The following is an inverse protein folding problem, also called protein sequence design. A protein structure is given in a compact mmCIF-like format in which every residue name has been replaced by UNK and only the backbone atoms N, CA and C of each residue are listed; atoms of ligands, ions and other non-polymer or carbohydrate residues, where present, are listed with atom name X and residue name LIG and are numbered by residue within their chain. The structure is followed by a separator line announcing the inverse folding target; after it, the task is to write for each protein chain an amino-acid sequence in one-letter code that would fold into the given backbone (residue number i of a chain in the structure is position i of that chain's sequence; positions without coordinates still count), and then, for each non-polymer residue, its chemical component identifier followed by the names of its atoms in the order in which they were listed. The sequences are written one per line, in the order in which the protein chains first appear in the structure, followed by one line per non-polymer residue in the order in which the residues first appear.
data_IF_753015480829
#
_entry.id   IF_753015480829
#
_cell.length_a   1.000
_cell.length_b   1.000
_cell.length_c   1.000
_cell.angle_alpha   90.00
_cell.angle_beta   90.00
_cell.angle_gamma   90.00
#
_symmetry.space_group_name_H-M   'P 1'
#
loop_
_entity.id
_entity.type
_entity.pdbx_description
1 polymer ?
#
# COMPACT_ATOMS: atom_id res chain seq x y z
N UNK A 1 31.68 18.12 51.41
CA UNK A 1 32.29 18.33 50.39
C UNK A 1 30.88 19.74 49.40
N UNK A 2 31.24 20.48 49.49
CA UNK A 2 30.29 21.61 48.76
C UNK A 2 30.40 22.13 47.76
N UNK A 3 31.52 22.11 46.90
CA UNK A 3 31.02 22.42 45.48
C UNK A 3 32.44 21.89 44.58
N UNK A 4 32.80 20.71 45.12
CA UNK A 4 34.07 20.28 44.45
C UNK A 4 33.29 19.99 42.76
N UNK A 5 34.35 20.12 42.02
CA UNK A 5 34.64 19.47 40.69
C UNK A 5 33.89 18.30 40.16
N UNK A 6 33.46 17.53 39.61
CA UNK A 6 33.36 15.99 39.31
C UNK A 6 34.51 15.00 38.86
N UNK A 7 35.20 15.92 38.14
CA UNK A 7 36.89 15.67 38.29
C UNK A 7 37.69 14.97 39.34
N UNK A 8 37.11 15.11 40.58
CA UNK A 8 38.23 15.38 41.97
C UNK A 8 39.14 15.96 41.86
N UNK A 9 39.48 16.74 40.80
CA UNK A 9 40.67 17.45 41.11
C UNK A 9 41.15 18.19 41.70
N UNK A 10 42.35 18.54 42.62
CA UNK A 10 42.40 18.72 44.15
C UNK A 10 42.25 20.89 43.55
N UNK A 11 41.48 21.67 44.18
CA UNK A 11 40.94 22.68 43.85
C UNK A 11 39.76 23.24 42.82
N UNK A 12 39.68 22.36 42.25
CA UNK A 12 39.20 22.60 41.09
C UNK A 12 37.19 22.57 41.76
N UNK A 13 36.61 23.77 41.39
CA UNK A 13 34.91 24.19 41.86
C UNK A 13 34.76 24.17 40.76
N UNK A 14 32.66 23.72 41.36
CA UNK A 14 31.79 24.20 40.20
C UNK A 14 30.57 24.61 40.90
N UNK A 15 29.82 25.51 41.08
CA UNK A 15 28.91 25.95 41.74
C UNK A 15 27.76 25.71 40.77
N UNK A 16 27.35 26.10 39.26
CA UNK A 16 26.63 26.50 38.58
C UNK A 16 25.93 24.57 38.50
N UNK A 17 26.03 23.66 38.63
CA UNK A 17 25.44 22.18 38.34
C UNK A 17 24.06 22.41 39.96
N UNK A 18 24.68 23.31 41.26
CA UNK A 18 23.78 22.94 42.39
C UNK A 18 22.46 24.17 41.98
N UNK A 19 23.07 24.95 41.55
CA UNK A 19 22.23 26.41 40.92
C UNK A 19 21.90 26.72 38.88
N UNK A 20 20.82 25.43 39.14
CA UNK A 20 20.53 25.79 37.29
C UNK A 20 19.90 26.91 36.82
N UNK A 21 19.47 27.60 37.19
CA UNK A 21 18.95 29.15 37.04
C UNK A 21 19.65 30.24 36.85
N UNK A 22 21.56 30.12 37.02
CA UNK A 22 22.45 30.98 36.88
C UNK A 22 22.47 31.16 35.51
N UNK A 23 22.37 32.34 35.14
CA UNK A 23 22.83 32.37 33.05
C UNK A 23 23.81 33.07 33.16
N UNK A 24 24.31 33.72 33.35
CA UNK A 24 25.79 34.32 33.26
C UNK A 24 27.24 34.61 34.85
N UNK A 25 27.67 34.76 34.16
CA UNK A 25 28.95 34.96 35.88
C UNK A 25 29.18 36.25 35.41
N UNK A 26 29.09 37.51 36.17
CA UNK A 26 28.98 38.99 36.45
C UNK A 26 30.40 39.48 37.12
N UNK A 27 31.62 39.34 36.65
CA UNK A 27 32.97 39.74 37.34
C UNK A 27 33.19 41.32 37.52
N UNK A 28 33.62 41.78 39.08
CA UNK A 28 32.77 43.15 39.53
C UNK A 28 34.85 43.47 40.01
N UNK A 29 34.71 44.58 39.67
CA UNK A 29 36.20 45.56 39.66
C UNK A 29 36.60 45.51 41.12
N UNK A 30 37.72 45.38 41.49
CA UNK A 30 38.19 45.58 42.89
C UNK A 30 38.13 44.19 43.70
N UNK A 31 37.85 42.87 43.35
CA UNK A 31 37.20 41.48 43.30
C UNK A 31 38.60 41.04 43.12
N UNK A 32 39.05 39.76 43.83
CA UNK A 32 39.88 39.12 43.34
C UNK A 32 38.90 37.56 42.70
N UNK A 33 39.57 37.28 40.93
CA UNK A 33 38.56 36.42 40.79
C UNK A 33 38.59 34.90 41.06
N UNK A 34 37.92 33.70 41.00
CA UNK A 34 37.98 32.82 41.56
C UNK A 34 38.02 31.96 40.23
N UNK A 35 38.89 30.49 40.23
CA UNK A 35 38.86 29.95 39.06
C UNK A 35 37.51 28.89 38.63
N UNK A 36 37.01 28.99 40.03
CA UNK A 36 35.73 28.29 40.03
C UNK A 36 34.36 29.46 38.70
N UNK A 37 34.73 30.76 39.32
CA UNK A 37 34.20 31.45 38.37
C UNK A 37 34.07 31.34 36.70
N UNK A 38 35.51 30.60 36.61
CA UNK A 38 35.71 31.08 34.75
C UNK A 38 34.96 29.43 34.62
N UNK A 39 35.21 28.47 35.61
CA UNK A 39 34.45 26.87 35.14
C UNK A 39 32.83 27.07 35.04
N UNK A 40 32.43 27.82 35.97
CA UNK A 40 30.97 28.29 35.93
C UNK A 40 30.47 28.41 34.75
N UNK A 41 31.38 29.82 34.12
CA UNK A 41 30.96 30.55 32.90
C UNK A 41 30.98 29.20 32.06
N UNK A 42 31.90 28.65 31.65
CA UNK A 42 32.11 27.27 30.72
C UNK A 42 31.26 26.19 30.94
N UNK A 43 30.67 25.85 32.19
CA UNK A 43 29.50 24.45 32.31
C UNK A 43 28.13 25.80 32.11
N UNK A 44 27.64 26.87 32.12
CA UNK A 44 26.94 27.78 31.71
C UNK A 44 26.05 28.10 30.37
N UNK A 45 27.54 28.53 29.53
CA UNK A 45 27.71 28.38 28.18
C UNK A 45 27.27 27.06 27.44
N UNK A 46 28.07 26.01 28.07
CA UNK A 46 27.92 24.97 27.19
C UNK A 46 26.58 24.35 27.41
N UNK A 47 25.66 24.57 28.82
CA UNK A 47 24.23 24.53 28.61
C UNK A 47 23.34 25.04 28.14
N UNK A 48 23.85 26.36 27.64
CA UNK A 48 23.36 26.81 26.51
C UNK A 48 23.37 26.78 25.19
N UNK A 49 24.06 26.52 24.49
CA UNK A 49 24.85 25.31 23.44
C UNK A 49 24.22 24.10 23.00
N UNK A 50 23.86 23.16 24.44
CA UNK A 50 23.09 21.93 24.46
C UNK A 50 21.81 22.20 24.23
N UNK A 51 21.62 23.04 25.11
CA UNK A 51 19.93 23.58 24.74
C UNK A 51 19.49 23.54 23.29
N UNK A 52 19.93 24.71 22.86
CA UNK A 52 20.26 25.45 21.46
C UNK A 52 20.30 23.76 20.17
N UNK A 53 21.45 22.87 20.58
CA UNK A 53 21.05 22.24 19.61
C UNK A 53 20.42 20.83 19.85
N UNK A 54 19.84 20.75 20.90
CA UNK A 54 19.09 20.03 21.31
C UNK A 54 17.30 20.22 21.02
N UNK A 55 17.00 21.70 19.81
CA UNK A 55 16.07 22.14 19.05
C UNK A 55 15.96 21.07 17.63
N UNK A 56 17.23 20.84 17.80
CA UNK A 56 17.41 19.81 16.18
C UNK A 56 17.94 18.21 15.90
N UNK A 57 19.25 18.01 17.04
CA UNK A 57 19.25 16.27 17.26
C UNK A 57 19.10 16.31 18.75
N UNK A 58 18.64 14.91 18.76
CA UNK A 58 18.79 13.92 19.81
C UNK A 58 19.84 13.49 20.43
N UNK A 59 20.23 13.38 21.81
CA UNK A 59 21.44 12.28 22.17
C UNK A 59 21.01 11.12 21.78
N UNK A 60 21.67 10.53 21.30
CA UNK A 60 21.89 9.19 20.43
C UNK A 60 22.24 8.91 19.20
N UNK A 61 21.48 10.63 18.42
CA UNK A 61 21.00 10.66 16.95
C UNK A 61 22.20 10.49 15.91
N UNK A 62 22.39 9.58 14.97
CA UNK A 62 23.74 9.52 14.32
C UNK A 62 23.76 10.56 13.06
N UNK A 63 25.20 11.10 13.15
CA UNK A 63 25.11 12.47 11.95
C UNK A 63 25.92 11.46 11.31
N UNK A 64 26.66 10.43 11.13
CA UNK A 64 27.57 9.86 9.57
C UNK A 64 27.80 9.10 10.54
N UNK A 65 27.66 7.79 9.38
CA UNK A 65 28.23 6.09 10.10
C UNK A 65 27.48 5.74 11.04
N UNK A 66 28.21 5.28 11.60
CA UNK A 66 27.58 4.71 13.07
C UNK A 66 26.54 3.05 12.73
N UNK A 67 26.77 2.30 11.64
CA UNK A 67 26.39 1.38 11.56
C UNK A 67 26.01 0.25 12.10
N UNK A 68 25.18 -0.51 12.04
CA UNK A 68 25.18 -1.58 13.06
C UNK A 68 25.06 -2.88 12.14
N UNK A 69 26.06 -4.30 12.24
CA UNK A 69 25.95 -5.23 11.69
C UNK A 69 25.69 -6.06 12.84
N UNK A 70 24.03 -6.98 12.81
CA UNK A 70 24.22 -8.10 13.73
C UNK A 70 24.53 -9.85 13.40
N UNK A 71 24.85 -10.06 14.11
CA UNK A 71 25.07 -11.98 13.87
C UNK A 71 24.43 -12.43 15.44
N UNK A 72 23.13 -12.76 15.06
CA UNK A 72 22.10 -13.27 15.81
C UNK A 72 22.55 -14.56 16.42
N UNK A 73 22.90 -15.80 15.47
CA UNK A 73 23.77 -16.76 16.11
C UNK A 73 25.22 -16.66 16.94
N UNK A 74 26.25 -15.76 16.49
CA UNK A 74 27.22 -15.09 17.24
C UNK A 74 26.70 -14.66 18.55
N UNK A 75 25.69 -14.27 18.93
CA UNK A 75 25.43 -13.50 19.56
C UNK A 75 26.09 -12.44 19.72
N UNK A 76 26.65 -11.42 18.68
CA UNK A 76 27.78 -10.11 18.51
C UNK A 76 27.09 -9.01 17.35
N UNK A 77 26.74 -7.88 18.11
CA UNK A 77 26.91 -6.44 17.22
C UNK A 77 28.01 -5.55 17.07
N UNK A 78 28.32 -5.97 15.72
CA UNK A 78 29.57 -4.88 14.93
C UNK A 78 29.03 -3.80 14.78
N UNK A 79 29.39 -2.60 15.38
CA UNK A 79 29.24 -0.88 15.06
C UNK A 79 30.32 -0.36 14.36
N UNK A 80 30.41 0.33 12.87
CA UNK A 80 30.99 0.65 12.21
C UNK A 80 31.41 2.12 13.16
N UNK A 81 32.79 2.57 12.50
CA UNK A 81 32.99 3.95 12.89
C UNK A 81 32.25 5.14 12.61
N UNK A 82 32.30 5.87 13.57
CA UNK A 82 31.11 7.31 12.79
C UNK A 82 31.38 8.36 13.67
N UNK A 83 29.99 9.20 13.40
CA UNK A 83 29.71 10.84 14.05
C UNK A 83 28.33 10.61 15.08
N UNK A 84 28.00 10.98 16.30
CA UNK A 84 26.85 10.38 16.88
C UNK A 84 26.71 12.11 17.68
N UNK A 85 25.49 12.63 17.67
CA UNK A 85 25.11 13.80 18.65
C UNK A 85 24.96 12.83 20.11
N UNK A 86 26.06 13.60 21.04
CA UNK A 86 25.42 13.72 22.53
C UNK A 86 25.88 14.57 23.24
N UNK A 87 25.41 14.74 24.60
CA UNK A 87 25.75 16.14 24.99
C UNK A 87 25.50 17.27 24.87
N UNK A 88 25.08 17.57 23.55
CA UNK A 88 24.82 18.95 22.77
C UNK A 88 26.28 19.40 21.91
N UNK A 89 26.75 18.02 21.44
CA UNK A 89 28.18 17.94 20.63
C UNK A 89 28.16 17.04 19.83
N UNK A 90 28.47 16.63 18.34
CA UNK A 90 29.06 15.87 17.70
C UNK A 90 30.24 15.54 18.22
N UNK A 91 30.66 13.91 18.36
CA UNK A 91 31.41 13.13 18.78
C UNK A 91 31.52 11.98 18.03
N UNK A 92 33.16 12.06 17.72
CA UNK A 92 33.46 10.52 16.94
C UNK A 92 33.19 9.30 18.02
N UNK A 93 32.29 8.22 16.95
CA UNK A 93 31.97 6.51 17.86
C UNK A 93 32.78 6.02 16.81
N UNK A 94 34.01 5.62 18.10
CA UNK A 94 35.01 3.75 17.55
C UNK A 94 33.74 3.18 16.85
N UNK A 95 34.77 2.31 16.15
CA UNK A 95 34.01 0.96 15.67
C UNK A 95 34.28 -0.12 16.85
N UNK A 96 33.40 -1.11 16.97
CA UNK A 96 32.99 -1.71 17.96
C UNK A 96 32.54 -3.35 17.87
N UNK A 97 32.91 -3.92 18.68
CA UNK A 97 32.09 -5.47 18.60
C UNK A 97 31.54 -5.75 19.95
N UNK A 98 30.46 -5.70 20.17
CA UNK A 98 30.02 -6.11 21.11
C UNK A 98 30.09 -7.17 21.44
N UNK A 99 29.92 -7.94 22.21
CA UNK A 99 29.84 -9.58 22.92
C UNK A 99 28.57 -9.86 23.65
N UNK A 100 28.07 -11.49 23.72
CA UNK A 100 27.26 -11.64 24.70
C UNK A 100 26.29 -10.96 24.84
N UNK A 101 25.64 -9.95 23.56
CA UNK A 101 23.83 -9.01 23.90
C UNK A 101 23.31 -9.99 23.41
N UNK A 102 22.35 -9.79 24.20
CA UNK A 102 20.79 -10.59 24.54
C UNK A 102 20.34 -10.49 22.92
N UNK A 103 19.83 -11.71 22.39
CA UNK A 103 19.04 -11.33 21.31
C UNK A 103 17.81 -11.83 21.26
N UNK A 104 16.87 -11.65 22.48
CA UNK A 104 15.67 -12.38 22.76
C UNK A 104 15.57 -10.56 23.52
N UNK A 105 13.75 -10.53 23.50
CA UNK A 105 13.42 -9.35 24.17
C UNK A 105 14.18 -7.76 23.72
N UNK A 106 13.50 -7.13 24.21
CA UNK A 106 14.30 -5.44 23.54
C UNK A 106 15.27 -5.21 24.82
N UNK A 107 16.35 -4.52 23.40
CA UNK A 107 17.78 -4.11 23.76
C UNK A 107 18.05 -3.01 23.52
N UNK A 108 18.67 -1.95 24.28
CA UNK A 108 19.19 -1.01 23.51
C UNK A 108 20.89 -1.13 23.65
N UNK A 109 21.10 -0.94 22.01
CA UNK A 109 22.24 -0.51 21.97
C UNK A 109 22.97 1.21 22.39
N UNK A 110 23.61 1.48 22.70
CA UNK A 110 24.17 2.67 22.42
C UNK A 110 25.51 3.15 23.07
N UNK A 111 25.87 4.23 23.33
CA UNK A 111 27.26 4.65 23.46
C UNK A 111 27.19 5.42 25.42
N UNK A 112 27.90 5.45 25.98
CA UNK A 112 28.41 5.95 27.10
C UNK A 112 29.59 7.55 26.86
N UNK A 113 29.30 7.85 27.64
CA UNK A 113 30.44 9.23 27.13
C UNK A 113 31.32 9.20 28.65
N UNK A 114 32.34 9.28 27.85
CA UNK A 114 33.91 8.85 28.57
C UNK A 114 34.45 10.32 28.93
N UNK A 115 34.27 10.81 29.90
CA UNK A 115 35.23 12.15 30.68
C UNK A 115 36.75 11.79 31.22
N UNK A 116 37.57 12.96 30.29
CA UNK A 116 38.95 12.23 30.92
C UNK A 116 39.29 13.71 30.89
N UNK A 117 40.36 13.76 32.23
CA UNK A 117 40.65 15.10 32.63
C UNK A 117 42.21 14.68 32.34
N UNK A 118 42.87 15.54 31.64
CA UNK A 118 44.11 16.23 30.85
C UNK A 118 44.92 16.78 31.80
N UNK A 119 45.56 16.69 32.58
CA UNK A 119 46.92 17.75 33.51
C UNK A 119 48.02 17.98 32.56
N UNK A 120 49.03 19.04 33.41
CA UNK A 120 49.94 19.14 32.97
C UNK A 120 51.27 17.91 32.94
N UNK A 121 50.94 16.89 34.23
CA UNK A 121 51.29 15.66 33.92
C UNK A 121 51.56 14.67 32.91
N UNK A 122 49.96 14.64 32.32
CA UNK A 122 49.99 13.91 31.27
C UNK A 122 50.67 14.81 29.80
N UNK A 123 50.14 16.10 29.82
CA UNK A 123 50.36 17.04 28.32
C UNK A 123 51.17 18.08 28.99
N UNK A 124 52.51 18.58 28.67
CA UNK A 124 53.40 19.20 29.63
C UNK A 124 53.36 20.57 28.93
N UNK A 125 52.40 20.78 27.17
CA UNK A 125 51.94 21.62 27.31
C UNK A 125 51.09 22.79 27.63
N UNK A 126 50.24 22.24 28.39
CA UNK A 126 50.02 22.92 29.64
C UNK A 126 50.39 23.78 30.89
N UNK A 127 51.85 23.65 30.95
CA UNK A 127 52.42 24.20 31.86
C UNK A 127 52.55 25.91 31.02
N UNK A 128 52.37 27.03 32.63
CA UNK A 128 52.83 28.28 31.68
C UNK A 128 53.71 28.60 31.04
N UNK A 129 53.44 29.15 29.44
CA UNK A 129 54.43 29.14 28.21
C UNK A 129 55.03 31.20 28.44
N UNK A 130 54.89 31.85 28.78
CA UNK A 130 55.70 32.68 29.21
C UNK A 130 56.60 33.11 29.77
N UNK A 131 58.00 33.63 29.29
CA UNK A 131 59.57 33.72 29.52
C UNK A 131 59.21 34.56 30.25
N UNK A 132 59.49 34.81 31.93
CA UNK A 132 60.02 35.92 32.91
C UNK A 132 58.86 35.82 33.65
N UNK A 133 57.28 35.15 33.41
CA UNK A 133 56.21 35.30 34.04
C UNK A 133 56.25 34.36 35.57
N UNK A 134 55.46 35.07 36.46
CA UNK A 134 54.96 34.17 37.46
C UNK A 134 54.52 33.11 37.48
N UNK A 135 53.99 32.69 36.39
CA UNK A 135 53.68 31.65 36.00
C UNK A 135 54.56 30.84 34.85
N UNK A 136 55.55 30.86 34.49
CA UNK A 136 56.03 30.32 33.48
C UNK A 136 56.77 28.74 34.31
N UNK A 137 56.77 27.91 33.71
CA UNK A 137 56.49 26.38 33.92
C UNK A 137 56.04 25.83 35.24
N UNK A 138 54.54 26.79 35.78
CA UNK A 138 53.87 26.81 36.23
C UNK A 138 52.31 25.76 36.31
N UNK A 139 51.89 25.01 36.92
CA UNK A 139 50.54 24.09 36.35
C UNK A 139 49.38 25.24 35.82
N UNK A 140 49.14 24.74 34.74
CA UNK A 140 47.77 25.18 34.16
C UNK A 140 46.67 24.58 34.69
N UNK A 141 45.44 24.97 33.65
CA UNK A 141 44.14 24.49 33.93
C UNK A 141 44.18 22.97 33.12
N UNK A 142 43.61 22.01 33.96
CA UNK A 142 43.14 20.78 32.82
C UNK A 142 42.65 20.93 31.86
N UNK A 143 42.26 20.16 31.17
CA UNK A 143 41.76 19.80 29.77
C UNK A 143 40.66 18.84 29.85
N UNK A 144 39.08 18.96 29.40
CA UNK A 144 38.49 17.66 29.67
C UNK A 144 38.30 17.35 28.09
N UNK A 145 38.14 15.94 27.72
CA UNK A 145 38.32 15.35 26.94
C UNK A 145 37.26 14.13 26.95
N UNK A 146 36.41 14.52 26.04
CA UNK A 146 35.58 13.67 25.66
C UNK A 146 35.63 12.75 24.85
N UNK A 147 35.01 11.26 25.15
CA UNK A 147 34.73 10.01 24.17
C UNK A 147 33.82 9.12 24.24
N UNK A 148 33.49 8.86 22.94
CA UNK A 148 32.31 7.65 23.16
C UNK A 148 32.57 6.41 23.24
N UNK A 149 32.15 5.49 24.14
CA UNK A 149 32.44 4.08 24.30
C UNK A 149 31.09 3.57 23.98
N UNK A 150 31.22 2.45 23.08
CA UNK A 150 29.91 1.61 22.60
C UNK A 150 29.24 0.69 24.04
N UNK A 151 28.51 0.38 24.28
CA UNK A 151 27.75 -0.52 25.18
C UNK A 151 26.18 -1.12 24.94
N UNK A 152 25.55 -1.50 25.87
CA UNK A 152 23.82 -2.36 25.65
C UNK A 152 23.48 -2.14 26.83
N UNK A 153 22.51 -2.44 27.28
CA UNK A 153 21.42 -1.85 28.30
C UNK A 153 22.14 -3.20 28.96
N UNK A 154 22.41 -3.41 30.11
CA UNK A 154 22.70 -4.65 30.96
C UNK A 154 23.74 -5.47 30.81
N UNK A 155 24.78 -4.62 30.34
CA UNK A 155 26.45 -4.96 29.89
C UNK A 155 27.34 -4.93 31.32
N UNK A 156 26.81 -3.83 32.55
CA UNK A 156 27.06 -3.45 33.38
C UNK A 156 28.55 -2.60 33.45
N UNK A 157 27.53 -2.03 32.14
CA UNK A 157 28.75 -0.40 32.30
C UNK A 157 28.72 0.30 33.04
N UNK A 158 29.59 1.48 33.55
CA UNK A 158 28.98 2.61 34.18
C UNK A 158 28.58 4.22 33.80
N UNK A 159 27.91 4.64 33.60
CA UNK A 159 27.20 6.04 33.29
C UNK A 159 26.12 5.41 32.48
N UNK A 160 25.63 6.43 31.94
CA UNK A 160 24.13 6.88 31.42
C UNK A 160 24.29 6.53 29.78
N UNK A 161 23.91 5.34 29.16
CA UNK A 161 23.68 5.19 27.69
C UNK A 161 23.17 5.95 27.15
N UNK A 162 23.29 6.68 26.22
CA UNK A 162 22.38 6.99 24.96
C UNK A 162 22.19 5.76 23.97
N UNK A 163 20.89 5.64 24.16
CA UNK A 163 20.72 5.10 22.93
C UNK A 163 20.46 5.09 21.80
N UNK A 164 21.09 4.22 20.63
CA UNK A 164 21.16 4.86 19.35
C UNK A 164 20.20 3.75 18.72
N UNK A 165 20.48 2.32 19.35
CA UNK A 165 19.18 1.52 18.43
C UNK A 165 18.69 0.82 19.44
N UNK A 166 17.46 0.31 19.34
CA UNK A 166 16.65 -0.23 19.75
C UNK A 166 16.64 -2.32 19.21
N UNK A 167 17.58 -2.84 19.65
CA UNK A 167 17.27 -4.32 19.18
C UNK A 167 15.97 -5.01 19.92
N UNK A 168 15.52 -5.57 18.95
CA UNK A 168 13.84 -6.92 19.20
C UNK A 168 14.01 -7.58 18.79
N UNK A 169 14.56 -8.78 19.23
CA UNK A 169 14.97 -10.19 18.93
C UNK A 169 15.70 -10.94 18.27
N UNK A 170 16.45 -9.71 18.21
CA UNK A 170 17.79 -9.77 17.38
C UNK A 170 17.66 -9.36 16.16
N UNK A 171 16.75 -8.39 16.20
CA UNK A 171 16.87 -7.58 14.86
C UNK A 171 16.27 -6.45 15.33
N UNK A 172 17.64 -5.48 14.65
CA UNK A 172 17.21 -3.88 15.24
C UNK A 172 16.16 -2.89 13.95
N UNK A 173 14.83 -2.51 15.39
CA UNK A 173 13.83 -1.89 14.66
C UNK A 173 13.90 -0.87 14.37
N UNK A 174 15.18 0.49 14.02
CA UNK A 174 15.21 1.46 12.71
C UNK A 174 16.51 1.25 13.07
N UNK A 175 16.99 0.81 11.25
CA UNK A 175 18.33 1.29 11.28
C UNK A 175 17.73 2.35 9.77
N UNK A 176 17.22 3.67 10.37
CA UNK A 176 16.94 4.98 9.34
C UNK A 176 18.21 5.72 9.24
N UNK A 177 18.88 6.06 8.11
CA UNK A 177 19.55 6.29 8.26
C UNK A 177 19.68 7.86 8.80
N UNK A 178 20.92 8.45 9.29
CA UNK A 178 20.74 9.93 10.17
C UNK A 178 19.46 10.87 9.99
N UNK A 179 18.50 11.18 11.14
CA UNK A 179 18.05 12.24 10.77
C UNK A 179 18.69 13.45 10.21
N UNK A 180 18.71 14.04 8.86
CA UNK A 180 19.09 15.04 8.29
C UNK A 180 18.02 15.42 8.69
N UNK A 181 18.18 16.70 9.20
CA UNK A 181 17.00 17.93 9.78
C UNK A 181 16.12 17.93 9.83
N UNK A 182 15.22 16.38 10.59
CA UNK A 182 14.00 15.90 10.47
C UNK A 182 12.83 17.45 10.75
N UNK A 183 13.63 18.16 11.96
CA UNK A 183 12.50 19.11 12.05
C UNK A 183 12.15 20.13 10.91
N UNK A 184 13.23 20.60 10.19
CA UNK A 184 13.46 21.54 9.26
C UNK A 184 12.80 20.47 7.60
N UNK A 185 13.01 19.69 7.70
CA UNK A 185 12.26 18.82 6.66
C UNK A 185 10.89 18.34 6.67
N UNK A 186 10.93 18.24 7.74
CA UNK A 186 9.04 18.00 7.86
C UNK A 186 8.39 19.10 7.94
N UNK A 187 8.71 20.08 8.02
CA UNK A 187 8.04 21.48 7.59
C UNK A 187 8.54 22.08 6.07
N UNK A 188 9.65 21.66 6.03
CA UNK A 188 9.43 21.50 4.21
C UNK A 188 8.31 20.61 3.51
N UNK A 189 8.26 19.41 3.85
CA UNK A 189 7.38 18.40 3.48
C UNK A 189 5.89 19.00 3.51
N UNK A 190 5.81 19.25 4.95
CA UNK A 190 4.42 19.96 4.60
C UNK A 190 4.10 21.36 4.05
N UNK A 191 5.10 22.53 3.93
CA UNK A 191 5.23 23.47 3.32
C UNK A 191 4.64 22.93 1.56
N UNK A 192 5.54 22.17 0.95
CA UNK A 192 5.60 21.65 -0.31
C UNK A 192 4.07 21.06 -0.27
N UNK A 193 3.91 20.23 0.18
CA UNK A 193 2.83 19.59 -0.06
C UNK A 193 1.46 20.28 0.05
N UNK A 194 0.90 21.37 1.24
CA UNK A 194 0.16 22.27 0.92
C UNK A 194 0.24 22.69 -0.29
N UNK A 195 0.84 23.08 -0.86
CA UNK A 195 1.39 23.97 -2.00
C UNK A 195 1.04 23.32 -3.60
N UNK A 196 1.54 21.74 -3.06
CA UNK A 196 1.68 21.72 -4.45
C UNK A 196 1.18 19.64 -4.42
N UNK A 197 0.50 19.39 -3.52
CA UNK A 197 -0.31 17.78 -3.59
C UNK A 197 1.10 17.03 -3.70
N UNK A 198 0.68 16.01 -4.14
CA UNK A 198 1.63 14.57 -4.64
C UNK A 198 1.68 15.01 -6.14
N UNK A 199 2.89 15.25 -6.58
CA UNK A 199 3.01 15.34 -7.99
C UNK A 199 4.56 13.91 -8.48
N UNK A 200 4.50 14.22 -9.82
CA UNK A 200 5.72 13.24 -10.69
C UNK A 200 6.44 14.43 -10.60
N UNK A 201 7.75 14.11 -10.03
CA UNK A 201 8.84 16.13 -10.82
C UNK A 201 9.89 14.89 -11.85
N UNK A 202 10.07 13.72 -11.96
CA UNK A 202 10.40 13.59 -13.19
C UNK A 202 10.51 11.99 -13.86
N UNK A 203 10.26 11.04 -14.74
CA UNK A 203 10.28 9.88 -14.88
C UNK A 203 8.70 8.96 -14.52
N UNK A 204 8.60 8.02 -13.50
CA UNK A 204 7.69 7.24 -13.13
C UNK A 204 6.35 7.10 -14.14
N UNK A 205 6.57 6.98 -15.54
CA UNK A 205 5.80 7.15 -16.59
C UNK A 205 4.69 5.37 -16.01
N UNK A 206 3.65 5.56 -16.09
CA UNK A 206 3.13 4.15 -16.36
C UNK A 206 3.27 3.12 -17.76
N UNK A 207 3.75 2.18 -18.36
CA UNK A 207 3.50 1.10 -19.61
C UNK A 207 2.68 0.52 -19.15
N UNK A 208 1.46 -0.06 -19.93
CA UNK A 208 1.06 -1.95 -19.59
C UNK A 208 1.34 -2.70 -20.50
N UNK A 209 2.52 -3.15 -19.82
CA UNK A 209 2.69 -4.66 -20.41
C UNK A 209 2.17 -5.87 -21.26
N UNK A 210 0.47 -5.94 -20.68
CA UNK A 210 -0.56 -6.78 -21.38
C UNK A 210 -0.69 -7.81 -19.79
N UNK A 211 -1.20 -8.80 -20.41
CA UNK A 211 -2.33 -10.01 -20.10
C UNK A 211 -1.00 -11.23 -19.71
N UNK A 212 -0.45 -11.38 -18.10
CA UNK A 212 0.00 -12.56 -17.90
C UNK A 212 -1.05 -13.24 -16.75
N UNK A 213 -1.36 -14.58 -17.63
CA UNK A 213 -2.30 -15.39 -17.07
C UNK A 213 -3.67 -14.55 -16.46
N UNK A 214 -3.73 -14.11 -15.18
CA UNK A 214 -5.41 -13.52 -14.96
C UNK A 214 -4.85 -12.23 -14.66
N UNK A 215 -3.05 -11.96 -14.55
CA UNK A 215 -2.97 -10.48 -13.93
C UNK A 215 -2.72 -9.68 -15.13
N UNK A 216 -3.28 -8.43 -15.22
CA UNK A 216 -2.21 -7.20 -15.87
C UNK A 216 -1.31 -6.61 -15.42
N UNK A 217 -0.72 -6.64 -16.41
CA UNK A 217 0.90 -6.91 -15.69
C UNK A 217 1.35 -5.19 -16.46
N UNK A 218 1.76 -3.78 -15.51
CA UNK A 218 2.08 -2.80 -15.62
C UNK A 218 3.66 -2.31 -14.97
N UNK A 219 4.39 -1.65 -15.94
CA UNK A 219 5.87 -1.34 -15.65
C UNK A 219 5.40 0.49 -15.24
N UNK A 220 6.28 0.25 -14.31
CA UNK A 220 6.30 2.02 -13.41
C UNK A 220 8.04 2.31 -13.83
N UNK A 221 7.95 3.17 -14.91
CA UNK A 221 9.18 3.70 -15.22
C UNK A 221 9.64 3.64 -13.95
N UNK A 222 11.78 4.20 -13.79
CA UNK A 222 12.75 5.15 -13.26
C UNK A 222 12.49 6.69 -13.08
N UNK A 223 12.59 6.94 -12.22
CA UNK A 223 12.09 8.33 -11.72
C UNK A 223 11.62 8.99 -10.02
N UNK A 224 11.34 9.86 -9.89
CA UNK A 224 11.35 11.31 -9.20
C UNK A 224 9.75 10.89 -8.74
N UNK A 225 9.33 10.69 -7.64
CA UNK A 225 8.07 11.51 -7.48
C UNK A 225 8.24 12.05 -5.54
N UNK A 226 7.55 13.03 -5.19
CA UNK A 226 6.86 13.59 -4.82
C UNK A 226 5.54 13.17 -3.72
N UNK A 227 5.93 12.70 -2.69
CA UNK A 227 4.45 12.26 -2.16
C UNK A 227 4.50 12.66 -0.65
N UNK A 228 3.48 13.67 -0.15
CA UNK A 228 3.50 14.04 1.57
C UNK A 228 4.48 14.92 1.27
N UNK A 229 4.97 15.71 0.29
CA UNK A 229 6.89 16.31 0.68
C UNK A 229 7.84 15.82 0.32
N UNK A 230 7.57 14.52 0.49
CA UNK A 230 9.06 13.60 0.88
C UNK A 230 9.16 13.07 -0.52
N UNK A 231 10.78 13.61 -1.26
CA UNK A 231 11.11 13.27 -2.59
C UNK A 231 11.53 11.11 -2.25
N UNK A 232 10.85 10.61 -3.42
CA UNK A 232 10.79 9.23 -3.48
C UNK A 232 11.66 8.66 -4.86
N UNK A 233 13.07 8.65 -5.04
CA UNK A 233 13.69 8.00 -5.88
C UNK A 233 13.62 6.88 -6.32
N UNK A 234 13.30 6.12 -7.87
CA UNK A 234 13.58 4.65 -8.07
C UNK A 234 14.72 5.13 -9.08
N UNK A 235 15.67 3.83 -9.24
CA UNK A 235 16.56 4.08 -10.26
C UNK A 235 16.06 2.70 -11.23
N UNK A 236 14.64 2.24 -11.21
CA UNK A 236 14.39 0.75 -11.61
C UNK A 236 13.30 1.12 -11.72
N UNK A 237 12.59 0.59 -12.74
CA UNK A 237 11.50 -0.14 -13.23
C UNK A 237 10.59 -0.51 -12.17
N UNK A 238 9.90 -0.57 -11.73
CA UNK A 238 8.96 -1.67 -10.70
C UNK A 238 7.70 -2.12 -12.22
N UNK A 239 7.84 -3.49 -11.72
CA UNK A 239 6.16 -4.36 -12.20
C UNK A 239 5.73 -4.41 -10.99
N UNK A 240 4.16 -3.80 -11.47
CA UNK A 240 3.11 -4.32 -10.27
C UNK A 240 2.18 -5.12 -11.33
N UNK A 241 1.38 -6.29 -10.52
CA UNK A 241 0.53 -7.46 -11.13
C UNK A 241 -0.70 -7.02 -10.70
N UNK A 242 -1.73 -6.64 -11.18
CA UNK A 242 -2.98 -7.04 -10.66
C UNK A 242 -3.72 -7.38 -11.26
N UNK A 243 -4.52 -7.77 -10.16
CA UNK A 243 -5.50 -9.27 -10.99
C UNK A 243 -6.98 -8.57 -11.62
N UNK A 244 -7.19 -9.15 -12.83
CA UNK A 244 -8.28 -8.61 -13.11
C UNK A 244 -9.73 -8.78 -12.61
N UNK A 245 -10.04 -7.71 -11.77
CA UNK A 245 -11.74 -7.74 -11.13
C UNK A 245 -12.35 -6.92 -12.22
N UNK A 246 -14.03 -7.44 -12.97
CA UNK A 246 -14.78 -6.49 -13.30
C UNK A 246 -15.87 -6.88 -12.32
N UNK A 247 -17.00 -5.23 -12.61
CA UNK A 247 -18.20 -5.47 -12.19
C UNK A 247 -19.16 -5.90 -13.11
N UNK A 248 -19.89 -6.33 -12.85
CA UNK A 248 -20.96 -7.06 -13.62
C UNK A 248 -22.55 -6.82 -14.09
N UNK A 249 -23.14 -6.27 -14.83
CA UNK A 249 -24.39 -5.62 -15.32
C UNK A 249 -24.84 -6.67 -16.44
N UNK A 250 -26.30 -7.33 -15.38
CA UNK A 250 -26.97 -8.54 -16.28
C UNK A 250 -28.10 -7.83 -17.01
N UNK A 251 -28.06 -8.40 -18.52
CA UNK A 251 -29.64 -7.54 -19.55
C UNK A 251 -30.53 -9.13 -19.43
N UNK A 252 -31.49 -8.85 -18.47
CA UNK A 252 -31.93 -10.21 -18.45
C UNK A 252 -32.90 -10.65 -19.93
N UNK A 253 -32.83 -9.71 -20.95
CA UNK A 253 -33.28 -9.92 -22.17
C UNK A 253 -33.83 -8.51 -23.38
N UNK A 254 -32.27 -8.96 -24.17
CA UNK A 254 -32.06 -8.18 -25.76
C UNK A 254 -32.71 -8.98 -26.13
N UNK A 255 -33.37 -8.18 -27.36
CA UNK A 255 -34.22 -9.01 -28.60
C UNK A 255 -33.15 -8.07 -30.14
N UNK A 256 -33.47 -10.02 -30.98
CA UNK A 256 -32.65 -9.60 -31.93
C UNK A 256 -34.03 -10.72 -33.08
N UNK A 257 -33.63 -9.84 -34.32
CA UNK A 257 -34.40 -10.68 -35.09
C UNK A 257 -33.60 -12.33 -36.23
N UNK A 258 -33.72 -13.34 -35.81
CA UNK A 258 -32.96 -14.43 -36.94
C UNK A 258 -32.84 -14.41 -37.99
N UNK A 259 -31.79 -14.14 -38.83
CA UNK A 259 -31.96 -14.01 -40.18
C UNK A 259 -31.45 -15.44 -40.61
N UNK A 260 -30.62 -15.66 -41.53
CA UNK A 260 -29.89 -16.55 -41.72
C UNK A 260 -29.56 -17.69 -40.95
N UNK A 261 -29.48 -18.81 -40.68
CA UNK A 261 -29.16 -20.02 -40.17
C UNK A 261 -27.95 -20.25 -40.12
N UNK A 262 -26.71 -20.30 -39.22
CA UNK A 262 -26.81 -19.54 -38.13
C UNK A 262 -26.67 -18.21 -38.42
N UNK A 263 -27.34 -17.18 -37.18
CA UNK A 263 -26.94 -15.97 -37.12
C UNK A 263 -25.78 -15.51 -36.58
N UNK A 264 -25.38 -14.47 -36.98
CA UNK A 264 -24.29 -13.92 -35.89
C UNK A 264 -25.05 -12.60 -35.49
N UNK A 265 -25.32 -12.20 -34.02
CA UNK A 265 -25.73 -11.55 -33.70
C UNK A 265 -25.08 -9.92 -32.52
N UNK A 266 -25.07 -9.07 -32.95
CA UNK A 266 -24.53 -8.14 -32.38
C UNK A 266 -25.18 -7.44 -31.30
N UNK A 267 -24.65 -8.03 -29.65
CA UNK A 267 -25.57 -7.35 -28.48
C UNK A 267 -24.93 -5.85 -28.48
N UNK A 268 -26.18 -5.22 -27.88
CA UNK A 268 -25.74 -3.80 -27.93
C UNK A 268 -25.42 -3.42 -26.59
N UNK A 269 -24.89 -4.13 -25.67
CA UNK A 269 -23.61 -3.91 -24.68
C UNK A 269 -22.27 -5.14 -24.88
N UNK A 270 -21.54 -4.84 -24.61
CA UNK A 270 -19.90 -5.53 -24.06
C UNK A 270 -18.97 -4.78 -23.61
N UNK A 271 -17.70 -5.02 -23.25
CA UNK A 271 -17.66 -6.84 -23.48
C UNK A 271 -18.30 -8.01 -22.61
N UNK A 272 -18.59 -8.37 -23.05
CA UNK A 272 -19.66 -10.01 -22.36
C UNK A 272 -18.34 -10.73 -22.03
N UNK A 273 -19.40 -11.07 -20.74
CA UNK A 273 -18.48 -11.39 -19.61
C UNK A 273 -18.93 -13.17 -19.33
N UNK A 274 -20.56 -13.46 -19.92
CA UNK A 274 -21.37 -14.66 -19.86
C UNK A 274 -22.63 -14.44 -20.62
N UNK A 275 -23.00 -15.41 -21.57
CA UNK A 275 -24.33 -15.69 -21.78
C UNK A 275 -25.02 -16.53 -20.57
N UNK A 276 -25.62 -16.68 -20.23
CA UNK A 276 -26.73 -17.00 -19.27
C UNK A 276 -27.75 -18.26 -20.29
N UNK A 277 -28.06 -17.76 -21.44
CA UNK A 277 -29.60 -17.80 -21.80
C UNK A 277 -29.65 -17.52 -22.94
N UNK A 278 -29.88 -18.67 -24.30
CA UNK A 278 -30.13 -17.96 -25.24
C UNK A 278 -31.62 -18.88 -25.62
N UNK A 279 -32.95 -18.09 -26.18
CA UNK A 279 -34.32 -18.64 -26.30
C UNK A 279 -34.26 -18.13 -27.75
N UNK A 280 -34.67 -18.70 -28.98
CA UNK A 280 -34.63 -18.74 -30.56
C UNK A 280 -36.10 -19.05 -30.48
N UNK A 281 -36.85 -18.30 -31.38
CA UNK A 281 -38.28 -18.93 -31.86
C UNK A 281 -38.27 -19.80 -32.78
N UNK A 282 -38.80 -21.20 -32.52
CA UNK A 282 -38.29 -22.01 -33.54
C UNK A 282 -39.37 -22.63 -34.22
N UNK A 283 -39.78 -23.56 -35.05
CA UNK A 283 -41.07 -24.18 -36.11
C UNK A 283 -41.20 -25.54 -35.86
N UNK A 284 -42.23 -25.64 -35.64
CA UNK A 284 -42.10 -27.58 -35.51
C UNK A 284 -43.59 -27.87 -36.04
N UNK A 285 -43.77 -29.04 -36.68
CA UNK A 285 -44.83 -29.78 -36.79
C UNK A 285 -45.06 -31.23 -36.12
N UNK A 286 -45.83 -31.28 -34.68
CA UNK A 286 -45.93 -32.65 -34.00
C UNK A 286 -47.41 -32.91 -34.27
N UNK A 287 -47.32 -34.32 -33.87
CA UNK A 287 -48.61 -35.16 -33.78
C UNK A 287 -49.43 -34.92 -31.87
N UNK A 288 -50.09 -34.53 -32.03
CA UNK A 288 -51.05 -34.44 -30.83
C UNK A 288 -52.32 -35.70 -31.15
N UNK A 289 -52.72 -35.85 -30.08
CA UNK A 289 -54.04 -36.94 -29.41
C UNK A 289 -54.56 -35.91 -29.29
N UNK A 290 -56.29 -35.40 -29.65
CA UNK A 290 -57.48 -35.31 -28.94
C UNK A 290 -57.74 -35.78 -27.82
N UNK A 291 -58.07 -34.89 -26.97
CA UNK A 291 -58.32 -35.09 -25.46
C UNK A 291 -60.04 -35.92 -25.52
N UNK A 292 -60.41 -36.52 -24.63
CA UNK A 292 -61.82 -37.16 -24.23
C UNK A 292 -63.12 -36.22 -24.68
N UNK A 293 -62.68 -34.94 -24.04
CA UNK A 293 -63.35 -33.76 -23.70
C UNK A 293 -63.83 -32.83 -24.70
N UNK A 294 -64.87 -33.06 -25.05
CA UNK A 294 -65.51 -31.99 -26.33
C UNK A 294 -65.44 -30.86 -25.66
N UNK A 295 -64.83 -30.07 -26.60
CA UNK A 295 -65.02 -28.29 -26.75
C UNK A 295 -63.11 -28.43 -25.50
N UNK A 296 -62.76 -29.49 -25.28
CA UNK A 296 -61.60 -29.45 -24.14
C UNK A 296 -60.51 -28.67 -24.67
N UNK A 297 -59.29 -29.19 -24.44
CA UNK A 297 -57.49 -28.62 -24.57
C UNK A 297 -56.80 -29.65 -24.65
N UNK A 298 -55.88 -29.75 -25.53
CA UNK A 298 -54.99 -30.38 -26.05
C UNK A 298 -53.56 -29.79 -25.75
N UNK A 299 -52.68 -30.25 -24.96
CA UNK A 299 -50.93 -29.93 -24.80
C UNK A 299 -50.28 -29.67 -25.96
N UNK A 300 -49.24 -29.25 -25.82
CA UNK A 300 -48.33 -28.96 -27.04
C UNK A 300 -47.00 -29.79 -26.40
N UNK A 301 -45.94 -30.57 -27.29
CA UNK A 301 -45.45 -30.95 -26.81
C UNK A 301 -44.14 -29.82 -25.96
N UNK A 302 -43.94 -28.72 -26.86
CA UNK A 302 -43.11 -28.17 -26.48
C UNK A 302 -43.75 -26.93 -25.52
N UNK A 303 -43.04 -25.99 -24.52
CA UNK A 303 -43.16 -24.85 -23.99
C UNK A 303 -43.14 -23.52 -24.40
N UNK A 304 -43.94 -22.36 -24.04
CA UNK A 304 -43.54 -21.61 -24.86
C UNK A 304 -44.27 -20.91 -25.73
N UNK A 305 -45.05 -21.49 -26.51
CA UNK A 305 -45.75 -21.22 -27.65
C UNK A 305 -45.98 -20.42 -28.05
N UNK A 306 -45.71 -19.61 -29.10
CA UNK A 306 -45.86 -17.95 -29.62
C UNK A 306 -46.89 -18.14 -30.60
N UNK A 307 -47.05 -18.78 -31.00
CA UNK A 307 -48.32 -18.87 -32.21
C UNK A 307 -48.43 -20.37 -33.05
N UNK A 308 -49.75 -20.61 -33.28
CA UNK A 308 -50.36 -21.86 -33.97
C UNK A 308 -50.32 -21.44 -35.45
N UNK A 309 -49.66 -22.08 -36.53
CA UNK A 309 -49.46 -21.79 -37.45
C UNK A 309 -50.30 -22.37 -38.64
N UNK A 310 -50.68 -23.99 -38.20
CA UNK A 310 -51.51 -24.69 -39.31
C UNK A 310 -52.05 -25.84 -38.25
N UNK A 311 -53.35 -26.43 -38.22
CA UNK A 311 -54.19 -27.18 -37.65
C UNK A 311 -54.71 -28.41 -38.50
N UNK A 312 -54.10 -29.98 -38.58
CA UNK A 312 -54.78 -30.89 -39.80
C UNK A 312 -55.16 -32.01 -39.03
N UNK A 313 -56.01 -32.68 -39.60
CA UNK A 313 -56.18 -33.74 -39.73
C UNK A 313 -56.50 -34.43 -41.03
N UNK A 314 -55.48 -34.98 -41.65
CA UNK A 314 -56.01 -35.68 -43.09
C UNK A 314 -55.93 -35.09 -43.94
N UNK A 315 -57.49 -34.69 -44.42
CA UNK A 315 -57.50 -33.91 -45.49
C UNK A 315 -58.24 -32.21 -45.14
N UNK A 316 -58.50 -32.36 -43.87
CA UNK A 316 -59.24 -31.14 -42.78
C UNK A 316 -57.99 -30.26 -42.45
N UNK A 317 -58.41 -29.27 -42.75
CA UNK A 317 -57.62 -27.91 -42.15
C UNK A 317 -58.66 -27.26 -41.31
N UNK A 318 -58.49 -27.08 -39.93
CA UNK A 318 -59.52 -26.28 -38.75
C UNK A 318 -59.09 -24.72 -38.98
N UNK A 319 -59.66 -23.89 -38.75
CA UNK A 319 -59.81 -22.68 -38.78
C UNK A 319 -59.79 -21.99 -37.40
N UNK A 320 -58.62 -21.12 -37.10
CA UNK A 320 -58.11 -20.08 -35.67
C UNK A 320 -59.37 -18.66 -35.99
N UNK A 321 -59.95 -18.20 -35.80
CA UNK A 321 -60.46 -18.42 -34.37
C UNK A 321 -62.00 -19.93 -34.42
N UNK A 322 -62.01 -20.00 -35.21
CA UNK A 322 -63.57 -20.51 -35.62
C UNK A 322 -63.90 -22.34 -35.21
N UNK A 323 -62.91 -22.91 -35.42
CA UNK A 323 -62.57 -24.32 -34.59
C UNK A 323 -61.42 -24.22 -33.54
N UNK A 324 -60.07 -23.34 -33.61
CA UNK A 324 -59.71 -23.97 -32.34
C UNK A 324 -59.00 -22.22 -32.16
N UNK A 325 -58.45 -22.00 -30.73
CA UNK A 325 -57.62 -21.12 -30.18
C UNK A 325 -56.07 -21.46 -29.63
N UNK A 326 -55.40 -20.75 -30.00
CA UNK A 326 -54.18 -20.62 -28.80
C UNK A 326 -54.68 -20.46 -27.41
N UNK A 327 -54.33 -21.62 -26.42
CA UNK A 327 -54.43 -20.90 -24.85
C UNK A 327 -53.24 -21.65 -23.78
N UNK A 328 -52.53 -20.50 -24.00
CA UNK A 328 -50.77 -20.88 -23.31
C UNK A 328 -50.41 -21.76 -24.07
N UNK A 329 -49.88 -23.10 -23.53
CA UNK A 329 -49.34 -24.05 -24.49
C UNK A 329 -50.42 -24.68 -25.09
N UNK A 330 -51.52 -24.35 -24.90
CA UNK A 330 -52.57 -26.14 -25.61
C UNK A 330 -53.28 -25.14 -26.82
N UNK A 331 -53.64 -26.22 -27.23
CA UNK A 331 -54.61 -25.89 -28.54
C UNK A 331 -55.82 -25.89 -27.89
N UNK A 332 -56.90 -25.42 -28.09
CA UNK A 332 -58.02 -25.18 -26.94
C UNK A 332 -58.79 -24.87 -28.17
N UNK A 333 -60.16 -25.92 -28.07
CA UNK A 333 -60.77 -26.30 -28.93
C UNK A 333 -62.47 -25.79 -28.36
N UNK A 334 -62.54 -24.66 -27.45
CA UNK A 334 -63.75 -24.14 -26.51
C UNK A 334 -64.12 -23.21 -27.72
N UNK A 335 -63.98 -22.95 -29.02
CA UNK A 335 -64.76 -22.06 -30.04
C UNK A 335 -65.88 -23.07 -30.39
N UNK A 336 -66.28 -24.21 -30.21
CA UNK A 336 -67.01 -24.82 -30.74
C UNK A 336 -67.58 -25.73 -32.11
N UNK A 337 -66.47 -24.82 -32.63
CA UNK A 337 -66.11 -25.09 -34.29
C UNK A 337 -65.89 -27.21 -34.52
N UNK A 338 -65.62 -27.16 -35.76
CA UNK A 338 -64.54 -28.48 -35.95
C UNK A 338 -64.02 -28.95 -35.41
N UNK A 339 -63.84 -29.97 -34.71
CA UNK A 339 -62.68 -30.77 -34.16
C UNK A 339 -62.54 -32.14 -33.92
N UNK A 340 -61.10 -32.43 -34.17
CA UNK A 340 -60.65 -34.02 -34.36
C UNK A 340 -61.35 -34.61 -33.46
N UNK A 341 -61.87 -36.06 -33.85
CA UNK A 341 -62.44 -37.26 -33.05
C UNK A 341 -61.93 -37.45 -31.92
N UNK A 342 -62.73 -37.74 -30.65
CA UNK A 342 -62.06 -37.55 -29.42
C UNK A 342 -60.94 -38.91 -29.92
N UNK A 343 -59.90 -39.47 -29.21
CA UNK A 343 -58.88 -40.03 -29.14
C UNK A 343 -57.77 -40.35 -30.70
N UNK A 344 -58.33 -39.92 -31.45
CA UNK A 344 -57.85 -39.62 -32.71
C UNK A 344 -56.42 -38.63 -32.90
N UNK A 345 -55.47 -38.47 -33.44
CA UNK A 345 -54.53 -37.91 -33.53
C UNK A 345 -54.59 -36.91 -35.41
N UNK A 346 -53.96 -35.55 -34.61
CA UNK A 346 -54.21 -33.93 -35.91
C UNK A 346 -52.79 -33.67 -35.54
N UNK A 347 -52.04 -33.21 -36.79
CA UNK A 347 -50.78 -32.26 -36.83
C UNK A 347 -51.19 -31.24 -36.70
N UNK A 348 -50.03 -30.43 -35.74
CA UNK A 348 -49.90 -28.81 -34.84
C UNK A 348 -48.61 -28.30 -35.94
N UNK A 349 -48.73 -27.29 -36.59
CA UNK A 349 -47.56 -26.69 -37.02
C UNK A 349 -47.41 -25.49 -35.73
N UNK A 350 -46.64 -25.26 -35.39
CA UNK A 350 -46.58 -24.10 -34.44
C UNK A 350 -45.12 -23.37 -33.91
N UNK A 351 -45.20 -22.62 -33.41
CA UNK A 351 -43.63 -21.57 -33.22
C UNK A 351 -43.70 -21.58 -31.89
N UNK A 352 -42.53 -22.11 -31.14
CA UNK A 352 -42.16 -21.92 -29.90
C UNK A 352 -40.89 -21.18 -29.66
N UNK A 353 -40.81 -20.60 -28.26
CA UNK A 353 -39.03 -20.66 -27.88
C UNK A 353 -38.52 -21.10 -27.30
N UNK A 354 -37.58 -22.10 -27.77
CA UNK A 354 -36.94 -23.08 -27.38
C UNK A 354 -35.31 -22.34 -27.23
N UNK A 355 -34.77 -22.96 -26.26
CA UNK A 355 -33.48 -22.39 -25.64
C UNK A 355 -32.81 -23.44 -26.66
N UNK A 356 -31.38 -22.14 -26.97
CA UNK A 356 -30.29 -23.20 -27.23
C UNK A 356 -28.76 -22.54 -26.88
N UNK A 357 -27.96 -23.44 -27.11
CA UNK A 357 -26.54 -22.80 -27.08
C UNK A 357 -25.88 -21.74 -27.91
N UNK A 358 -25.18 -20.65 -27.44
CA UNK A 358 -24.57 -19.78 -28.70
C UNK A 358 -22.83 -20.33 -28.64
N UNK A 359 -22.44 -20.02 -29.59
CA UNK A 359 -21.43 -20.46 -30.38
C UNK A 359 -20.53 -19.02 -31.04
N UNK A 360 -19.06 -19.67 -30.98
CA UNK A 360 -18.23 -18.22 -31.23
C UNK A 360 -18.23 -16.87 -30.53
N UNK A 361 -18.41 -16.93 -29.40
CA UNK A 361 -18.99 -15.72 -28.65
C UNK A 361 -17.53 -14.93 -28.48
N UNK A 362 -17.66 -13.10 -28.76
CA UNK A 362 -16.45 -12.54 -28.98
C UNK A 362 -17.18 -11.91 -27.94
N UNK A 363 -16.59 -10.28 -27.33
CA UNK A 363 -16.33 -9.19 -27.22
C UNK A 363 -17.81 -8.44 -27.47
N UNK A 364 -18.52 -8.63 -28.50
CA UNK A 364 -19.87 -8.31 -28.23
C UNK A 364 -20.56 -8.46 -29.64
N UNK A 365 -20.50 -10.05 -29.80
CA UNK A 365 -21.26 -10.64 -30.93
C UNK A 365 -21.24 -12.30 -30.37
N UNK A 366 -21.82 -13.28 -30.81
CA UNK A 366 -22.79 -14.04 -30.52
C UNK A 366 -23.06 -15.17 -31.80
N UNK A 367 -22.94 -16.32 -32.03
CA UNK A 367 -23.41 -16.96 -33.15
C UNK A 367 -24.56 -17.77 -32.69
N UNK A 368 -25.92 -17.55 -33.11
CA UNK A 368 -26.97 -18.19 -32.90
C UNK A 368 -27.38 -19.35 -33.75
N UNK A 369 -27.95 -20.89 -33.61
CA UNK A 369 -28.55 -21.67 -34.94
C UNK A 369 -29.53 -22.22 -34.27
N UNK A 370 -30.42 -22.99 -35.32
CA UNK A 370 -31.72 -23.32 -35.13
C UNK A 370 -33.06 -22.78 -34.68
N UNK A 371 -32.77 -21.25 -34.97
CA UNK A 371 -34.17 -20.83 -34.95
C UNK A 371 -35.03 -20.07 -36.43
N UNK A 372 -36.10 -19.90 -36.58
CA UNK A 372 -36.88 -19.78 -38.10
C UNK A 372 -36.12 -18.31 -38.24
N UNK A 373 -36.12 -18.39 -39.75
CA UNK A 373 -35.79 -16.85 -40.34
C UNK A 373 -37.00 -15.79 -40.38
N UNK A 374 -36.73 -14.20 -39.68
CA UNK A 374 -37.77 -13.70 -39.41
C UNK A 374 -38.26 -14.03 -38.04
N UNK A 375 -37.70 -15.01 -37.25
CA UNK A 375 -38.37 -15.08 -35.74
C UNK A 375 -37.30 -14.38 -35.06
N UNK A 376 -38.14 -14.54 -33.46
CA UNK A 376 -37.22 -13.73 -32.39
C UNK A 376 -36.01 -14.37 -31.95
N UNK A 377 -35.15 -13.95 -31.51
CA UNK A 377 -33.90 -14.35 -30.65
C UNK A 377 -33.69 -12.98 -28.93
N UNK A 378 -34.12 -14.21 -27.93
CA UNK A 378 -33.41 -13.41 -26.46
C UNK A 378 -32.37 -13.89 -26.21
N UNK A 379 -32.15 -13.03 -25.79
CA UNK A 379 -30.47 -13.01 -24.87
C UNK A 379 -30.21 -12.35 -23.70
N UNK A 380 -30.25 -13.53 -22.83
CA UNK A 380 -30.01 -13.48 -21.34
C UNK A 380 -28.21 -13.30 -20.85
N UNK A 381 -27.62 -11.98 -20.54
CA UNK A 381 -26.77 -11.94 -20.17
C UNK A 381 -25.32 -10.92 -19.57
N UNK A 382 -24.75 -11.28 -19.10
CA UNK A 382 -23.60 -10.22 -18.46
C UNK A 382 -22.58 -10.04 -19.44
N UNK A 383 -22.63 -8.34 -18.98
CA UNK A 383 -21.35 -7.40 -19.47
C UNK A 383 -20.84 -6.91 -18.17
N UNK A 384 -19.40 -6.48 -18.76
CA UNK A 384 -18.12 -6.22 -18.23
C UNK A 384 -18.60 -4.59 -18.08
N UNK A 385 -18.55 -3.79 -16.77
CA UNK A 385 -18.87 -2.50 -17.00
C UNK A 385 -17.22 -1.87 -16.87
N UNK A 386 -17.24 -0.96 -17.83
CA UNK A 386 -16.34 0.15 -17.79
C UNK A 386 -15.63 0.68 -16.43
N UNK A 387 -14.35 0.42 -16.12
CA UNK A 387 -13.92 1.42 -14.76
C UNK A 387 -12.64 1.78 -15.43
N UNK A 388 -12.27 2.71 -14.88
CA UNK A 388 -10.99 3.47 -14.67
C UNK A 388 -10.32 3.51 -13.32
N UNK A 389 -9.37 2.78 -13.45
CA UNK A 389 -8.47 2.69 -11.79
C UNK A 389 -6.98 3.29 -12.29
N UNK A 390 -6.77 4.02 -10.50
CA UNK A 390 -5.63 4.53 -10.66
C UNK A 390 -4.40 3.41 -10.36
N UNK A 391 -3.23 3.75 -10.65
CA UNK A 391 -2.31 2.65 -10.46
C UNK A 391 -0.82 4.32 -9.91
N UNK A 392 -0.88 4.18 -8.75
CA UNK A 392 0.20 5.33 -8.00
C UNK A 392 1.21 4.47 -6.96
N UNK A 393 1.78 5.42 -6.55
CA UNK A 393 3.20 5.51 -5.20
C UNK A 393 2.30 5.48 -4.29
N UNK A 394 2.86 4.75 -3.14
CA UNK A 394 2.59 5.49 -1.39
C UNK A 394 3.69 5.77 -0.84
N UNK A 395 3.54 6.21 0.63
CA UNK A 395 4.48 7.23 1.06
C UNK A 395 5.99 6.20 1.10
N UNK A 396 6.04 5.12 0.99
CA UNK A 396 7.34 4.17 0.70
C UNK A 396 7.67 4.11 -0.56
N UNK A 397 7.13 4.39 -1.66
CA UNK A 397 7.17 4.58 -2.98
C UNK A 397 6.95 2.89 -3.48
N UNK A 398 6.17 2.49 -2.78
CA UNK A 398 5.47 0.75 -3.26
C UNK A 398 4.64 1.24 -4.58
N UNK A 399 4.46 0.36 -5.25
CA UNK A 399 3.26 0.59 -6.32
C UNK A 399 1.81 0.42 -5.31
N UNK A 400 0.75 1.06 -5.60
CA UNK A 400 -0.68 1.25 -5.43
C UNK A 400 -1.22 1.20 -6.28
N UNK A 401 -2.77 -0.03 -6.34
CA UNK A 401 -3.81 0.34 -7.25
C UNK A 401 -4.84 0.71 -6.48
N UNK A 402 -5.77 1.14 -6.72
CA UNK A 402 -7.22 2.11 -6.52
C UNK A 402 -8.23 1.58 -7.53
N UNK A 403 -8.96 0.73 -7.18
CA UNK A 403 -10.05 0.37 -7.59
C UNK A 403 -11.04 1.74 -7.71
N UNK A 404 -11.24 2.11 -9.30
CA UNK A 404 -12.37 2.76 -9.36
C UNK A 404 -13.47 2.74 -9.00
N UNK A 405 -14.68 3.28 -9.83
CA UNK A 405 -15.70 3.09 -9.28
C UNK A 405 -16.45 2.78 -10.90
N UNK A 406 -17.06 1.58 -11.22
CA UNK A 406 -17.78 0.96 -12.43
C UNK A 406 -18.78 1.63 -12.79
N UNK A 407 -19.11 2.91 -14.15
CA UNK A 407 -20.25 3.01 -14.07
C UNK A 407 -20.87 3.35 -16.15
#
# INVERSE_FOLDING_TARGET
MAYEHESNLTGAYDRSPQFPLWDSVLNREGKIGQAAEMVEAQTILQRKIRSIGNLVARDGDRVEGADIIIDVAAQTVTLIAGKLYVAGRVLDAPAAVLTDVPMTGAVHIGVRLLKTYVTELEEPALLGLMPGSLSEGEAGAARVVFALAWGFSGDGGEGDLYSVYLLKDGVAIDQTPPPNLTGINAQLAIYDFDANGNYIVSGCSVSALGKDGADQVFSIAEGVANIKGQKRTRYAALRHRETESFDLFRIPTEVHTFGTNPTIVTLNHGPIATIREVLVEKEVTDTVVRGGTPNGSDALVNTGVTSILEVNQGATTYATPADYTKAGDLVSWAAGGAEPATGSSYTVKYRYLGIVSATDITATTITVAGGVNGGQIQVDYDFKLPRVDVLGLDSDGNSVYLKGVSS
#
